data_IF_172579821859
#
_entry.id   IF_172579821859
#
_cell.length_a   1.000
_cell.length_b   1.000
_cell.length_c   1.000
_cell.angle_alpha   90.00
_cell.angle_beta   90.00
_cell.angle_gamma   90.00
#
_symmetry.space_group_name_H-M   'P 1'
#
loop_
_entity.id
_entity.type
_entity.pdbx_description
1 polymer ?
#
# COMPACT_ATOMS: atom_id res chain seq x y z
N UNK A 1 38.73 9.25 -26.79
CA UNK A 1 38.02 9.15 -25.77
C UNK A 1 36.38 10.07 -25.68
N UNK A 2 35.45 9.09 -25.37
CA UNK A 2 33.96 9.66 -25.82
C UNK A 2 33.15 10.45 -24.27
N UNK A 3 33.15 11.33 -24.12
CA UNK A 3 32.69 11.79 -23.58
C UNK A 3 31.28 11.92 -23.24
N UNK A 4 30.51 11.00 -22.69
CA UNK A 4 28.87 11.09 -22.68
C UNK A 4 28.69 12.44 -21.95
N UNK A 5 27.44 12.62 -22.89
CA UNK A 5 26.80 14.49 -22.34
C UNK A 5 26.26 14.08 -21.31
N UNK A 6 26.00 15.20 -20.15
CA UNK A 6 25.55 15.13 -19.40
C UNK A 6 23.93 15.03 -19.30
N UNK A 7 23.21 14.26 -19.49
CA UNK A 7 21.76 14.35 -18.99
C UNK A 7 20.90 15.34 -18.74
N UNK A 8 20.32 15.90 -20.21
CA UNK A 8 19.69 17.29 -19.69
C UNK A 8 18.75 17.88 -18.29
N UNK A 9 18.08 16.53 -18.07
CA UNK A 9 17.42 17.17 -16.39
C UNK A 9 18.45 17.63 -15.57
N UNK A 10 19.29 17.23 -15.37
CA UNK A 10 20.37 17.83 -14.31
C UNK A 10 20.72 18.96 -14.16
N UNK A 11 20.84 19.21 -15.73
CA UNK A 11 21.06 20.94 -15.41
C UNK A 11 20.04 22.06 -14.79
N UNK A 12 18.65 21.22 -14.53
CA UNK A 12 17.77 21.81 -14.60
C UNK A 12 16.68 21.73 -12.81
N UNK A 13 17.49 20.48 -12.30
CA UNK A 13 17.44 20.52 -11.13
C UNK A 13 17.99 21.75 -10.22
N UNK A 14 17.10 22.14 -9.02
CA UNK A 14 17.62 23.04 -8.23
C UNK A 14 17.57 22.11 -7.04
N UNK A 15 18.63 22.54 -5.78
CA UNK A 15 18.47 22.41 -4.93
C UNK A 15 17.34 22.09 -4.21
N UNK A 16 16.63 20.88 -3.26
CA UNK A 16 15.75 20.93 -2.27
C UNK A 16 16.02 22.27 -1.27
N UNK A 17 14.49 22.88 -1.07
CA UNK A 17 14.89 23.87 0.02
C UNK A 17 15.45 22.95 1.48
N UNK A 18 16.52 23.62 1.55
CA UNK A 18 16.89 23.15 3.04
C UNK A 18 16.11 22.97 4.14
N UNK A 19 15.60 21.58 4.82
CA UNK A 19 15.21 21.37 6.27
C UNK A 19 15.85 21.70 7.03
N UNK A 20 15.32 23.35 7.46
CA UNK A 20 16.28 24.00 8.40
C UNK A 20 15.64 23.34 10.02
N UNK A 21 14.09 23.11 9.93
CA UNK A 21 13.38 22.55 10.97
C UNK A 21 13.95 20.91 11.00
N UNK A 22 14.54 20.59 12.45
CA UNK A 22 14.26 19.11 13.16
C UNK A 22 13.39 18.64 13.56
N UNK A 23 12.44 18.31 12.69
CA UNK A 23 10.90 17.42 13.67
C UNK A 23 11.33 16.66 14.41
N UNK A 24 10.86 16.25 15.57
CA UNK A 24 10.68 15.34 16.81
C UNK A 24 10.26 14.06 16.14
N UNK A 25 10.85 12.84 16.26
CA UNK A 25 10.62 11.76 15.89
C UNK A 25 9.45 11.02 16.42
N UNK A 26 8.28 10.41 15.99
CA UNK A 26 7.40 10.62 16.88
C UNK A 26 7.11 8.93 16.77
N UNK A 27 6.86 7.98 17.66
CA UNK A 27 6.46 6.59 17.68
C UNK A 27 5.47 6.61 17.67
N UNK A 28 4.56 5.98 16.62
CA UNK A 28 2.96 5.21 16.87
C UNK A 28 3.24 4.31 17.70
N UNK A 29 1.91 4.12 18.54
CA UNK A 29 1.58 3.35 19.73
C UNK A 29 -0.06 2.99 19.76
N UNK A 30 -0.62 1.42 19.69
CA UNK A 30 -1.38 1.01 19.88
C UNK A 30 -2.40 0.84 20.79
N UNK A 31 -3.33 2.04 20.68
CA UNK A 31 -4.59 1.96 22.02
C UNK A 31 -5.57 0.80 21.83
N UNK A 32 -5.47 0.00 22.92
CA UNK A 32 -5.83 -0.85 23.20
C UNK A 32 -7.22 -1.03 23.28
N UNK A 33 -7.81 -0.02 23.49
CA UNK A 33 -9.30 -0.22 23.77
C UNK A 33 -10.13 0.16 21.75
N UNK A 34 -9.36 0.86 21.41
CA UNK A 34 -9.81 1.55 20.27
C UNK A 34 -9.16 -0.19 18.88
N UNK A 35 -8.65 -0.54 19.43
CA UNK A 35 -7.44 -0.83 18.22
C UNK A 35 -6.62 -0.17 16.93
N UNK A 36 -6.37 1.38 17.16
CA UNK A 36 -5.72 2.37 16.10
C UNK A 36 -4.69 2.22 16.51
N UNK A 37 -3.77 2.83 15.70
CA UNK A 37 -2.54 3.67 16.07
C UNK A 37 -2.33 5.12 16.39
N UNK A 38 -1.87 5.44 17.16
CA UNK A 38 -2.13 6.71 17.67
C UNK A 38 -0.48 7.42 18.32
N UNK A 39 -0.42 8.87 17.66
CA UNK A 39 0.80 9.38 18.06
C UNK A 39 0.52 10.20 19.03
N UNK A 40 1.55 10.30 20.20
CA UNK A 40 1.52 10.93 21.72
C UNK A 40 2.36 12.05 21.22
N UNK A 41 1.99 13.75 21.40
CA UNK A 41 2.83 14.78 21.70
C UNK A 41 3.48 14.82 22.93
N UNK A 42 4.77 15.72 22.44
CA UNK A 42 5.24 15.90 23.97
C UNK A 42 4.38 16.53 25.42
N UNK A 43 3.02 17.29 25.03
CA UNK A 43 2.13 17.54 25.75
C UNK A 43 1.16 16.36 26.19
N UNK A 44 1.18 15.29 25.61
CA UNK A 44 0.50 13.95 25.97
C UNK A 44 -0.76 13.94 25.09
N UNK A 45 -0.99 14.50 24.14
CA UNK A 45 -2.02 14.44 23.36
C UNK A 45 -1.83 13.73 22.42
N UNK A 46 -3.18 12.66 22.07
CA UNK A 46 -3.41 11.93 21.02
C UNK A 46 -3.38 13.03 19.73
N UNK A 47 -2.63 12.95 18.75
CA UNK A 47 -2.57 13.13 17.12
C UNK A 47 -3.12 11.59 16.97
N UNK A 48 -4.41 12.06 16.18
CA UNK A 48 -4.83 10.78 15.23
C UNK A 48 -3.96 11.05 13.93
N UNK A 49 -2.89 9.83 13.76
CA UNK A 49 -2.48 9.55 12.13
C UNK A 49 -3.58 9.02 11.61
N UNK A 50 -4.22 9.94 10.76
CA UNK A 50 -5.27 10.15 9.98
C UNK A 50 -5.80 8.28 9.13
N UNK A 51 -6.81 8.25 9.52
CA UNK A 51 -7.62 6.91 8.89
C UNK A 51 -6.86 6.34 7.88
N UNK A 52 -6.32 5.29 8.28
CA UNK A 52 -5.35 4.15 7.30
C UNK A 52 -6.92 3.52 7.03
N UNK A 53 -7.04 3.26 5.97
CA UNK A 53 -8.08 2.53 5.13
C UNK A 53 -7.99 0.96 5.49
N UNK A 54 -8.54 0.54 6.37
CA UNK A 54 -8.27 -1.55 6.29
C UNK A 54 -8.83 -1.94 4.83
N UNK A 55 -7.79 -2.51 4.59
CA UNK A 55 -8.49 -2.94 3.33
C UNK A 55 -9.01 -4.69 3.72
N UNK A 56 -10.20 -4.95 2.77
CA UNK A 56 -10.85 -6.11 2.97
C UNK A 56 -10.22 -6.88 1.84
N UNK A 57 -9.87 -8.22 2.17
CA UNK A 57 -9.25 -9.42 1.03
C UNK A 57 -10.57 -10.22 1.02
N UNK A 58 -11.18 -9.86 -0.54
CA UNK A 58 -11.37 -10.82 -1.16
C UNK A 58 -11.32 -12.23 -2.20
N UNK A 59 -11.89 -13.53 -2.09
CA UNK A 59 -11.26 -14.18 -3.25
C UNK A 59 -12.13 -14.96 -4.17
N UNK A 60 -11.94 -14.42 -5.15
CA UNK A 60 -13.19 -15.18 -6.39
C UNK A 60 -12.66 -16.38 -6.82
N UNK A 61 -12.97 -17.51 -5.81
CA UNK A 61 -12.41 -18.91 -7.04
C UNK A 61 -13.30 -19.24 -8.27
N UNK A 62 -12.27 -19.51 -9.32
CA UNK A 62 -12.88 -20.13 -10.65
C UNK A 62 -12.64 -21.45 -10.87
N UNK A 63 -13.21 -22.80 -11.12
CA UNK A 63 -12.62 -24.33 -11.57
C UNK A 63 -13.54 -24.00 -12.99
N UNK A 64 -12.76 -24.06 -14.10
CA UNK A 64 -13.26 -25.39 -14.91
C UNK A 64 -13.38 -26.49 -14.93
N UNK A 65 -14.48 -27.36 -15.45
CA UNK A 65 -14.42 -28.68 -15.63
C UNK A 65 -15.02 -29.42 -16.84
N UNK A 66 -13.81 -30.38 -17.46
CA UNK A 66 -14.01 -30.88 -18.42
C UNK A 66 -15.39 -31.34 -18.79
N UNK A 67 -16.18 -31.33 -19.95
CA UNK A 67 -17.24 -31.43 -20.37
C UNK A 67 -17.64 -33.40 -20.72
N UNK A 68 -19.05 -33.92 -20.27
CA UNK A 68 -19.48 -35.06 -20.94
C UNK A 68 -18.87 -35.96 -21.30
N UNK A 69 -17.58 -36.45 -21.44
CA UNK A 69 -16.56 -37.61 -21.64
C UNK A 69 -16.82 -38.31 -22.73
N UNK A 70 -16.40 -37.46 -23.64
CA UNK A 70 -16.43 -38.07 -25.43
C UNK A 70 -14.98 -38.79 -26.11
N UNK A 71 -14.38 -37.74 -25.13
CA UNK A 71 -12.93 -37.94 -25.34
C UNK A 71 -11.75 -37.42 -23.83
N UNK A 72 -10.28 -38.05 -23.96
CA UNK A 72 -9.77 -37.95 -22.88
C UNK A 72 -9.66 -36.71 -22.55
N UNK A 73 -10.18 -36.45 -21.07
CA UNK A 73 -10.64 -35.44 -20.04
C UNK A 73 -9.44 -34.37 -20.02
N UNK A 74 -9.44 -33.24 -20.07
CA UNK A 74 -8.56 -32.10 -20.00
C UNK A 74 -8.21 -31.63 -18.92
N UNK A 75 -7.12 -31.45 -18.60
CA UNK A 75 -6.66 -30.68 -17.00
C UNK A 75 -7.97 -29.98 -16.34
N UNK A 76 -8.05 -30.15 -15.29
CA UNK A 76 -8.73 -29.08 -14.54
C UNK A 76 -7.91 -28.31 -13.68
N UNK A 77 -8.68 -27.10 -14.06
CA UNK A 77 -7.53 -25.61 -13.66
C UNK A 77 -8.25 -25.28 -12.19
N UNK A 78 -7.77 -24.58 -11.62
CA UNK A 78 -8.30 -24.14 -10.18
C UNK A 78 -7.70 -22.61 -10.03
N UNK A 79 -8.18 -21.54 -10.09
CA UNK A 79 -7.09 -20.64 -10.10
C UNK A 79 -8.09 -19.50 -9.27
N UNK A 80 -7.59 -18.57 -8.37
CA UNK A 80 -8.26 -17.45 -7.60
C UNK A 80 -7.23 -16.34 -8.05
N UNK A 81 -8.28 -15.38 -8.32
CA UNK A 81 -8.22 -14.11 -7.83
C UNK A 81 -8.77 -13.38 -6.87
N UNK A 82 -7.20 -12.84 -6.17
CA UNK A 82 -7.49 -11.79 -4.79
C UNK A 82 -7.95 -10.59 -5.61
N UNK A 83 -9.04 -9.88 -4.83
CA UNK A 83 -9.36 -8.77 -4.78
C UNK A 83 -9.40 -7.40 -3.33
N UNK A 84 -9.26 -6.52 -3.42
CA UNK A 84 -9.03 -5.83 -1.99
C UNK A 84 -9.98 -4.38 -2.44
N UNK A 85 -11.03 -4.60 -1.48
CA UNK A 85 -11.30 -3.48 -1.25
C UNK A 85 -11.39 -2.52 -0.68
N UNK A 86 -10.82 -1.33 -1.08
CA UNK A 86 -10.13 0.00 -0.03
C UNK A 86 -11.72 0.68 0.57
N UNK A 87 -11.51 0.57 1.98
CA UNK A 87 -13.10 1.11 2.60
C UNK A 87 -12.06 2.68 2.52
N UNK A 88 -12.65 3.31 1.68
CA UNK A 88 -12.24 5.02 2.07
C UNK A 88 -12.89 5.51 2.69
N UNK A 89 -12.53 5.76 4.31
CA UNK A 89 -12.78 6.55 4.95
C UNK A 89 -12.87 8.01 4.51
N UNK A 90 -14.03 7.99 3.73
CA UNK A 90 -14.20 9.93 3.37
C UNK A 90 -14.39 10.71 4.49
N UNK A 91 -13.79 11.77 4.68
CA UNK A 91 -14.13 12.87 5.71
C UNK A 91 -15.31 13.42 5.44
#
# INVERSE_FOLDING_TARGET
>A
MTQTPVPWGIGRMTPYAATTATLPALTPVIDPETQIAVVVDEDGRTVELGSHGTSTSGLTPTSTRPGDGAAPGGATDADSTESYDQDQSGS
#
